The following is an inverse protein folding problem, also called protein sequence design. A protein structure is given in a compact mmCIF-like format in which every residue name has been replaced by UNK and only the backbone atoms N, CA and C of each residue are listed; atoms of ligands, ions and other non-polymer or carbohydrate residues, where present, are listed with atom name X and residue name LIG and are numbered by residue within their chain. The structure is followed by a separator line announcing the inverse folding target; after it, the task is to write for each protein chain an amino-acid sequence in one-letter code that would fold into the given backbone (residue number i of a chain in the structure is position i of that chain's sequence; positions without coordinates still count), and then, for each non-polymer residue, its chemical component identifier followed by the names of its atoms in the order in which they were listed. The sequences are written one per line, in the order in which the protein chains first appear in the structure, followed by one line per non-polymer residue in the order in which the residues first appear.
data_IF_317845894015
#
_entry.id   IF_317845894015
#
_cell.length_a   1.000
_cell.length_b   1.000
_cell.length_c   1.000
_cell.angle_alpha   90.00
_cell.angle_beta   90.00
_cell.angle_gamma   90.00
#
_symmetry.space_group_name_H-M   'P 1'
#
loop_
_entity.id
_entity.type
_entity.pdbx_description
1 polymer ?
#
# COMPACT_ATOMS: atom_id res chain seq x y z
N UNK A 1 0.88 5.69 5.05
CA UNK A 1 2.08 5.94 6.45
C UNK A 1 2.38 7.26 6.70
N UNK A 2 2.30 7.23 8.17
CA UNK A 2 2.34 8.22 8.77
C UNK A 2 3.84 7.70 9.21
N UNK A 3 4.72 8.51 7.93
CA UNK A 3 6.07 8.84 8.33
C UNK A 3 6.29 10.27 9.00
N UNK A 4 6.47 9.61 10.70
CA UNK A 4 7.29 10.58 11.04
C UNK A 4 8.62 10.51 10.73
N UNK A 5 9.06 11.84 10.33
CA UNK A 5 10.18 11.73 9.26
C UNK A 5 11.42 12.34 10.55
N UNK A 6 12.03 11.01 11.32
CA UNK A 6 13.28 10.65 11.61
C UNK A 6 13.97 10.37 10.77
N UNK A 7 15.36 11.20 10.75
CA UNK A 7 16.32 11.21 9.74
C UNK A 7 16.82 9.69 10.22
N UNK A 8 16.70 8.71 9.38
CA UNK A 8 16.99 7.53 9.79
C UNK A 8 16.49 5.99 8.82
N UNK A 9 16.97 5.88 7.53
CA UNK A 9 16.58 4.99 6.70
C UNK A 9 15.29 3.68 7.32
N UNK A 10 14.25 4.17 6.96
CA UNK A 10 13.36 3.16 6.68
C UNK A 10 13.21 2.63 5.44
N UNK A 11 13.45 1.58 5.02
CA UNK A 11 12.27 0.45 3.78
C UNK A 11 11.48 0.21 3.96
N UNK A 12 10.63 0.58 2.60
CA UNK A 12 8.98 0.02 2.74
C UNK A 12 9.08 -0.39 1.66
N UNK A 13 8.50 -1.39 1.43
CA UNK A 13 8.08 -2.35 -0.28
C UNK A 13 6.55 -1.96 -0.17
N UNK A 14 6.48 -1.21 -1.29
CA UNK A 14 5.03 -0.99 -1.65
C UNK A 14 4.84 -1.48 -3.21
N UNK A 15 3.93 -1.95 -2.98
CA UNK A 15 3.63 -2.79 -4.83
C UNK A 15 2.34 -1.38 -4.88
N UNK A 16 2.62 -0.65 -6.07
CA UNK A 16 2.26 0.08 -6.61
C UNK A 16 1.75 -0.51 -8.46
N UNK A 17 -0.06 -0.88 -8.42
CA UNK A 17 -0.18 -0.71 -9.74
C UNK A 17 0.04 0.04 -10.70
N UNK A 18 0.71 0.35 -12.33
CA UNK A 18 0.72 0.63 -12.88
C UNK A 18 -0.43 1.30 -13.77
N UNK A 19 -0.85 2.78 -13.46
CA UNK A 19 -1.78 3.30 -13.97
C UNK A 19 -1.61 4.50 -13.81
N UNK A 20 -1.99 4.66 -15.28
CA UNK A 20 -1.85 6.53 -15.37
C UNK A 20 -1.17 7.73 -14.70
N UNK A 21 0.34 8.04 -14.73
CA UNK A 21 0.82 9.07 -14.13
C UNK A 21 1.01 10.34 -15.23
N UNK A 22 -0.01 11.65 -15.36
CA UNK A 22 0.31 12.61 -16.26
C UNK A 22 1.49 13.43 -15.77
N UNK A 23 2.86 13.70 -16.06
CA UNK A 23 3.71 14.60 -16.46
C UNK A 23 3.09 15.93 -16.72
N UNK A 24 4.03 16.92 -16.54
CA UNK A 24 4.26 18.45 -16.59
C UNK A 24 5.25 18.94 -17.13
N UNK A 25 5.78 19.58 -18.34
CA UNK A 25 6.82 20.39 -18.57
C UNK A 25 7.07 22.17 -17.44
N UNK A 26 8.18 22.20 -17.65
CA UNK A 26 8.62 23.47 -17.12
C UNK A 26 8.78 24.93 -17.96
N UNK A 27 7.99 24.57 -19.12
CA UNK A 27 7.74 25.70 -19.89
C UNK A 27 6.21 26.06 -19.90
N UNK A 28 5.26 25.41 -19.05
CA UNK A 28 3.75 25.96 -19.14
C UNK A 28 3.20 25.66 -20.24
N UNK A 29 3.58 24.99 -21.29
CA UNK A 29 2.60 24.28 -22.05
C UNK A 29 2.25 22.84 -21.78
N UNK A 30 0.94 22.74 -21.72
CA UNK A 30 0.19 21.09 -21.69
C UNK A 30 0.49 19.86 -23.29
N UNK A 31 1.73 19.45 -23.14
CA UNK A 31 2.22 18.46 -23.99
C UNK A 31 1.43 17.11 -23.68
N UNK A 32 1.12 15.98 -24.27
CA UNK A 32 0.67 14.39 -23.89
C UNK A 32 1.77 13.96 -23.15
N UNK A 33 1.62 13.10 -22.55
CA UNK A 33 2.46 12.29 -21.45
C UNK A 33 3.75 11.41 -22.11
N UNK A 34 3.08 11.15 -23.51
CA UNK A 34 4.20 10.35 -24.95
C UNK A 34 5.37 11.99 -25.42
N UNK A 35 5.04 13.04 -25.31
CA UNK A 35 5.17 14.40 -26.13
C UNK A 35 6.62 14.75 -24.94
N UNK A 36 6.23 14.44 -23.67
CA UNK A 36 6.97 14.69 -22.29
C UNK A 36 7.83 13.94 -22.18
N UNK A 37 7.60 12.46 -22.32
CA UNK A 37 8.38 11.51 -22.25
C UNK A 37 9.34 11.45 -23.81
N UNK A 38 8.92 12.34 -24.99
CA UNK A 38 9.73 12.16 -26.05
C UNK A 38 10.73 13.30 -25.82
N UNK A 39 10.64 14.55 -25.10
CA UNK A 39 11.40 15.28 -24.44
C UNK A 39 12.56 15.27 -23.53
N UNK A 40 11.51 14.65 -21.97
CA UNK A 40 12.58 13.92 -21.37
C UNK A 40 13.58 12.77 -21.84
N UNK A 41 13.33 12.55 -23.31
CA UNK A 41 14.36 11.27 -23.62
C UNK A 41 15.13 11.75 -24.81
N UNK A 42 15.05 13.60 -25.31
CA UNK A 42 16.15 14.22 -26.05
C UNK A 42 17.10 14.73 -24.82
N UNK A 43 16.84 14.68 -23.62
CA UNK A 43 17.94 15.46 -22.73
C UNK A 43 19.29 14.16 -22.56
N UNK A 44 20.65 14.64 -23.75
CA UNK A 44 21.55 13.41 -23.37
C UNK A 44 21.67 13.01 -22.02
N UNK A 45 21.63 14.07 -20.93
CA UNK A 45 22.06 13.86 -19.07
C UNK A 45 20.84 12.78 -18.91
N UNK A 46 19.73 12.91 -19.34
CA UNK A 46 18.56 12.21 -18.81
C UNK A 46 18.77 10.43 -19.04
N UNK A 47 18.90 10.30 -20.90
CA UNK A 47 19.41 9.03 -21.48
C UNK A 47 20.63 8.71 -20.73
N UNK A 48 21.54 8.86 -20.33
CA UNK A 48 22.66 9.04 -19.29
C UNK A 48 22.30 8.08 -18.09
N UNK A 49 21.36 9.08 -17.30
CA UNK A 49 20.94 8.55 -16.38
C UNK A 49 20.32 7.51 -16.25
N UNK A 50 18.85 6.97 -17.52
CA UNK A 50 18.13 6.03 -17.75
C UNK A 50 19.02 4.87 -17.74
N UNK A 51 19.72 4.81 -19.00
CA UNK A 51 20.81 3.88 -19.23
C UNK A 51 21.64 3.44 -17.86
N UNK A 52 22.42 4.56 -17.10
CA UNK A 52 23.01 4.33 -15.67
C UNK A 52 21.46 3.32 -14.62
N UNK A 53 20.92 3.68 -14.24
CA UNK A 53 19.86 2.88 -13.69
C UNK A 53 19.58 1.29 -14.46
N UNK A 54 19.51 1.32 -15.84
CA UNK A 54 19.22 -0.12 -16.30
C UNK A 54 20.31 -1.01 -15.57
N UNK A 55 21.60 -0.54 -16.32
CA UNK A 55 22.84 -0.95 -15.53
C UNK A 55 22.81 -1.55 -14.06
N UNK A 56 22.15 -0.55 -13.15
CA UNK A 56 22.08 -1.25 -11.75
C UNK A 56 21.36 -1.86 -11.77
N UNK A 57 19.88 -1.94 -12.46
CA UNK A 57 18.92 -2.95 -12.31
C UNK A 57 19.18 -4.56 -12.95
N UNK A 58 19.60 -4.73 -13.46
CA UNK A 58 21.17 -5.65 -14.35
C UNK A 58 22.00 -5.83 -13.50
N UNK A 59 22.70 -5.41 -12.46
CA UNK A 59 23.55 -5.95 -11.44
C UNK A 59 22.81 -6.40 -10.18
N UNK A 60 22.07 -5.18 -9.75
CA UNK A 60 21.21 -5.69 -8.47
C UNK A 60 20.16 -7.32 -8.68
N UNK A 61 19.66 -7.22 -10.21
CA UNK A 61 19.47 -8.81 -10.80
C UNK A 61 20.38 -10.14 -10.60
N UNK A 62 21.31 -9.54 -11.17
CA UNK A 62 23.02 -10.99 -11.26
C UNK A 62 22.75 -11.19 -9.67
N UNK A 63 23.43 -10.44 -8.97
CA UNK A 63 23.26 -10.41 -7.88
C UNK A 63 22.23 -10.82 -6.62
N UNK A 64 20.60 -10.86 -7.16
CA UNK A 64 19.84 -11.29 -6.39
C UNK A 64 19.51 -12.85 -6.96
N UNK A 65 20.21 -12.96 -8.50
CA UNK A 65 19.93 -14.58 -8.73
C UNK A 65 20.93 -15.39 -7.77
N UNK A 66 22.11 -14.80 -7.67
CA UNK A 66 23.24 -15.19 -7.56
C UNK A 66 23.19 -15.94 -5.54
N UNK A 67 22.30 -14.62 -5.22
CA UNK A 67 21.87 -14.87 -3.56
C UNK A 67 20.61 -16.32 -3.53
N UNK A 68 20.01 -15.77 -4.20
CA UNK A 68 18.75 -16.64 -4.64
C UNK A 68 19.18 -18.08 -5.03
N UNK A 69 20.10 -18.74 -5.39
CA UNK A 69 21.16 -19.74 -5.40
C UNK A 69 21.65 -20.68 -4.27
N UNK A 70 22.59 -19.72 -3.88
CA UNK A 70 23.13 -19.91 -2.67
C UNK A 70 22.54 -19.94 -1.57
N UNK A 71 21.37 -19.20 -1.08
CA UNK A 71 20.45 -19.53 -0.18
C UNK A 71 19.48 -21.24 -0.60
N UNK A 72 19.47 -20.76 -1.58
CA UNK A 72 18.66 -22.62 -2.03
C UNK A 72 19.48 -23.44 -1.68
N UNK A 73 20.59 -23.81 -2.06
CA UNK A 73 21.47 -24.76 -1.74
C UNK A 73 21.88 -25.39 -0.44
N UNK A 74 21.48 -23.60 0.26
CA UNK A 74 21.81 -24.26 1.75
C UNK A 74 20.87 -24.73 2.63
N UNK A 75 19.67 -24.42 1.88
CA UNK A 75 18.34 -24.93 2.10
C UNK A 75 18.72 -26.29 1.93
N UNK A 76 18.46 -26.76 0.68
CA UNK A 76 18.47 -28.30 0.15
C UNK A 76 19.65 -29.21 0.88
N UNK A 77 20.97 -28.60 1.25
CA UNK A 77 22.07 -29.14 2.08
C UNK A 77 21.49 -29.57 3.67
N UNK A 78 20.34 -28.06 4.10
CA UNK A 78 20.16 -28.96 5.43
C UNK A 78 19.32 -29.34 5.59
N UNK A 79 18.27 -29.83 4.26
CA UNK A 79 17.07 -30.46 4.00
C UNK A 79 18.02 -32.31 3.97
N UNK A 80 18.42 -32.25 2.72
CA UNK A 80 19.57 -33.45 2.69
C UNK A 80 19.94 -34.53 3.97
N UNK A 81 20.34 -33.28 4.67
CA UNK A 81 20.99 -33.86 6.14
C UNK A 81 19.69 -34.36 7.18
N UNK A 82 18.92 -33.69 6.90
CA UNK A 82 17.74 -34.32 8.19
C UNK A 82 17.02 -35.48 7.07
N UNK A 83 16.98 -35.34 6.05
CA UNK A 83 16.53 -36.81 5.47
C UNK A 83 17.46 -37.98 5.49
N UNK A 84 19.13 -37.86 6.03
CA UNK A 84 19.98 -38.52 5.98
C UNK A 84 19.50 -39.56 7.25
N UNK A 85 19.68 -38.17 8.26
CA UNK A 85 19.20 -38.60 9.59
C UNK A 85 17.81 -39.57 10.06
N UNK A 86 17.02 -38.80 9.38
CA UNK A 86 15.86 -39.83 9.35
C UNK A 86 15.85 -40.51 9.26
N UNK A 87 16.49 -41.21 7.90
CA UNK A 87 16.84 -42.44 7.22
C UNK A 87 17.87 -43.46 7.93
N UNK A 88 18.43 -42.78 8.93
CA UNK A 88 19.85 -43.46 9.58
C UNK A 88 19.27 -43.91 10.94
N UNK A 89 17.88 -43.15 11.50
CA UNK A 89 17.26 -43.34 12.28
C UNK A 89 16.19 -44.62 11.53
N UNK A 90 15.95 -44.77 10.89
CA UNK A 90 15.00 -45.71 9.99
C UNK A 90 15.47 -47.30 9.55
N UNK A 91 16.94 -46.85 8.86
CA UNK A 91 17.62 -47.71 8.83
C UNK A 91 18.26 -49.13 9.88
N UNK A 92 17.29 -48.80 11.09
CA UNK A 92 17.36 -50.18 12.30
C UNK A 92 16.26 -51.23 11.55
N UNK A 93 15.49 -50.95 10.30
CA UNK A 93 14.78 -51.54 9.88
C UNK A 93 14.87 -51.17 8.07
N UNK A 94 15.63 -52.05 7.01
CA UNK A 94 15.80 -52.18 5.84
C UNK A 94 16.78 -51.58 5.17
N UNK A 95 17.52 -51.92 4.37
CA UNK A 95 18.45 -51.51 3.20
C UNK A 95 17.68 -51.55 1.49
N UNK A 96 18.22 -49.97 1.33
CA UNK A 96 18.02 -49.77 0.08
C UNK A 96 18.53 -48.29 -0.26
N UNK A 97 19.46 -48.68 -1.63
CA UNK A 97 19.61 -47.21 -2.87
C UNK A 97 20.09 -45.91 -1.98
N UNK A 98 21.14 -45.62 -2.80
CA UNK A 98 21.65 -44.04 -2.95
C UNK A 98 20.47 -43.28 -3.61
N UNK A 99 20.07 -41.93 -3.32
CA UNK A 99 19.68 -41.29 -3.65
C UNK A 99 20.46 -40.23 -5.35
N UNK A 100 20.25 -40.37 -6.30
CA UNK A 100 19.95 -39.30 -7.28
C UNK A 100 20.27 -37.53 -7.14
N UNK A 101 21.13 -37.17 -7.58
CA UNK A 101 21.21 -35.54 -7.33
C UNK A 101 19.92 -35.27 -8.30
N UNK A 102 19.39 -34.18 -7.58
CA UNK A 102 18.44 -33.69 -8.67
C UNK A 102 19.55 -32.00 -8.65
N UNK A 103 19.59 -32.39 -10.33
CA UNK A 103 20.04 -31.10 -11.18
C UNK A 103 18.45 -30.30 -11.32
N UNK A 104 18.87 -29.12 -10.30
CA UNK A 104 18.11 -27.99 -10.18
C UNK A 104 18.09 -27.13 -10.89
N UNK A 105 17.65 -26.48 -12.10
CA UNK A 105 18.20 -25.40 -12.88
C UNK A 105 16.96 -24.41 -12.31
N UNK A 106 17.18 -23.96 -10.72
CA UNK A 106 16.52 -23.12 -10.09
C UNK A 106 16.85 -21.63 -11.56
N UNK A 107 16.28 -20.70 -11.35
CA UNK A 107 15.98 -19.87 -12.44
C UNK A 107 15.10 -18.63 -11.20
N UNK A 108 16.11 -17.43 -11.04
CA UNK A 108 14.75 -16.60 -10.21
C UNK A 108 13.98 -15.63 -11.70
N UNK A 109 12.51 -15.48 -11.72
CA UNK A 109 12.09 -15.28 -12.73
C UNK A 109 12.56 -13.30 -12.86
N UNK A 110 12.81 -12.56 -13.66
CA UNK A 110 12.83 -11.29 -13.90
C UNK A 110 11.73 -10.33 -13.17
N UNK A 111 10.62 -10.71 -13.69
CA UNK A 111 9.12 -10.23 -12.69
C UNK A 111 9.32 -10.30 -11.19
N UNK A 112 9.92 -11.33 -10.72
CA UNK A 112 10.15 -11.41 -9.23
C UNK A 112 11.59 -10.68 -8.24
N UNK A 113 12.36 -9.78 -9.29
CA UNK A 113 13.51 -9.01 -8.93
C UNK A 113 12.80 -7.98 -7.88
N UNK A 114 13.58 -7.64 -6.60
CA UNK A 114 13.31 -6.66 -6.24
C UNK A 114 13.67 -5.39 -6.46
N UNK A 115 13.18 -4.25 -6.29
CA UNK A 115 13.56 -3.56 -6.89
C UNK A 115 13.76 -2.21 -5.83
N UNK A 116 14.59 -1.56 -5.94
CA UNK A 116 14.68 -0.40 -4.82
C UNK A 116 14.41 1.02 -5.95
N UNK A 117 13.03 1.51 -4.57
CA UNK A 117 12.25 2.71 -5.27
C UNK A 117 13.09 4.10 -4.42
N UNK A 118 13.69 5.02 -5.10
CA UNK A 118 13.30 5.83 -4.35
C UNK A 118 12.65 6.51 -3.80
N UNK A 119 12.58 6.65 -2.00
CA UNK A 119 11.04 6.86 -1.45
C UNK A 119 11.39 8.61 -1.31
N UNK A 120 12.57 9.41 -1.74
CA UNK A 120 12.77 10.53 -1.79
C UNK A 120 12.89 11.10 -3.00
N UNK A 121 12.45 12.31 -3.30
CA UNK A 121 12.55 13.28 -4.86
C UNK A 121 13.84 13.96 -4.26
N UNK A 122 14.88 13.55 -5.34
CA UNK A 122 16.26 14.46 -4.89
C UNK A 122 16.35 15.59 -6.06
N UNK A 123 14.87 15.64 -6.72
CA UNK A 123 14.48 17.29 -7.08
C UNK A 123 13.39 17.22 -6.68
N UNK A 124 12.11 18.41 -6.03
CA UNK A 124 11.39 18.85 -5.73
C UNK A 124 11.08 19.73 -7.03
N UNK A 125 10.26 19.03 -7.98
CA UNK A 125 9.90 20.03 -8.77
C UNK A 125 9.03 21.08 -8.37
N UNK A 126 8.81 22.41 -9.06
CA UNK A 126 8.05 23.91 -8.55
C UNK A 126 6.75 22.74 -7.55
N UNK A 127 6.76 23.34 -6.85
CA UNK A 127 5.55 23.64 -5.59
C UNK A 127 4.54 24.14 -6.29
N UNK A 128 3.27 23.78 -6.74
CA UNK A 128 2.21 24.64 -6.79
C UNK A 128 1.24 24.49 -5.78
N UNK A 129 1.06 25.18 -5.16
CA UNK A 129 0.03 25.16 -4.09
C UNK A 129 -0.88 25.61 -4.94
N UNK A 130 -1.79 24.46 -4.74
CA UNK A 130 -2.94 24.01 -5.28
C UNK A 130 -4.44 24.27 -4.45
N UNK A 131 -4.98 25.42 -4.80
CA UNK A 131 -6.39 25.44 -3.95
C UNK A 131 -7.45 24.09 -4.31
N UNK A 132 -7.47 23.25 -3.11
CA UNK A 132 -8.22 22.55 -3.28
C UNK A 132 -10.11 22.58 -3.44
N UNK A 133 -10.20 23.43 -2.83
CA UNK A 133 -11.83 24.29 -3.16
C UNK A 133 -12.04 24.23 -4.40
N UNK A 134 -11.24 24.28 -5.70
CA UNK A 134 -11.58 24.58 -6.92
C UNK A 134 -11.41 23.31 -7.91
N UNK A 135 -12.46 22.68 -8.32
CA UNK A 135 -12.28 21.96 -9.41
C UNK A 135 -11.12 21.66 -9.99
N UNK A 136 -10.82 20.58 -10.24
CA UNK A 136 -9.57 20.51 -11.32
C UNK A 136 -9.71 18.98 -12.07
N UNK A 137 -9.17 18.80 -13.25
CA UNK A 137 -9.15 17.75 -13.64
C UNK A 137 -9.14 16.54 -12.53
N UNK A 138 -7.85 16.70 -11.47
CA UNK A 138 -7.43 14.95 -10.73
C UNK A 138 -8.31 15.63 -9.61
N UNK A 139 -8.92 16.29 -9.39
CA UNK A 139 -10.29 16.63 -8.00
C UNK A 139 -11.35 17.46 -8.42
N UNK A 140 -12.15 16.36 -9.72
CA UNK A 140 -13.27 16.84 -9.62
C UNK A 140 -14.68 16.96 -8.75
N UNK A 141 -14.24 16.28 -7.57
CA UNK A 141 -15.12 16.77 -6.60
C UNK A 141 -15.83 17.77 -5.72
N UNK A 142 -15.06 18.47 -5.78
CA UNK A 142 -14.96 19.75 -4.58
C UNK A 142 -16.23 20.52 -5.01
N UNK A 143 -16.68 21.16 -3.62
CA UNK A 143 -18.10 21.24 -3.42
C UNK A 143 -19.06 20.76 -3.75
N UNK A 144 -18.97 19.62 -3.30
CA UNK A 144 -19.59 18.06 -3.56
C UNK A 144 -19.58 18.02 -1.85
N UNK A 145 -20.84 18.22 -1.17
CA UNK A 145 -21.31 17.61 0.07
C UNK A 145 -20.93 16.86 1.16
N UNK A 146 -20.85 15.42 0.40
CA UNK A 146 -20.29 14.12 0.40
C UNK A 146 -19.07 14.03 0.78
N UNK A 147 -17.92 14.72 -0.04
CA UNK A 147 -17.01 14.88 -0.55
C UNK A 147 -16.12 15.38 0.70
N UNK A 148 -16.55 16.73 0.85
CA UNK A 148 -15.89 17.65 1.19
C UNK A 148 -16.52 16.91 3.29
N UNK A 149 -17.88 16.32 3.55
CA UNK A 149 -17.90 15.42 4.77
C UNK A 149 -16.47 14.36 4.74
N UNK A 150 -16.57 13.65 3.96
CA UNK A 150 -15.20 12.56 4.06
C UNK A 150 -13.98 13.22 3.91
N UNK A 151 -13.66 14.47 2.86
CA UNK A 151 -12.53 15.29 3.38
C UNK A 151 -12.15 15.44 4.94
N UNK A 152 -12.90 16.39 5.38
CA UNK A 152 -12.77 17.00 7.10
C UNK A 152 -12.77 15.60 7.63
N UNK A 153 -14.15 14.79 7.36
CA UNK A 153 -13.33 13.45 8.83
C UNK A 153 -12.19 13.02 8.61
N UNK A 154 -11.59 12.36 7.14
CA UNK A 154 -10.20 12.32 7.12
C UNK A 154 -9.80 13.17 7.54
N UNK A 155 -9.36 14.10 7.87
CA UNK A 155 -8.51 14.95 7.97
C UNK A 155 -8.17 15.50 9.61
N UNK A 156 -9.61 15.62 10.07
CA UNK A 156 -9.77 15.09 11.41
C UNK A 156 -9.18 14.31 12.56
N UNK A 157 -9.39 12.62 11.70
CA UNK A 157 -8.99 11.68 11.63
C UNK A 157 -7.15 11.64 11.92
N UNK A 158 -6.49 12.20 11.16
CA UNK A 158 -5.51 11.91 10.03
C UNK A 158 -4.46 13.29 11.19
N UNK A 159 -5.17 14.04 11.44
CA UNK A 159 -4.32 14.93 12.42
C UNK A 159 -4.51 14.45 14.02
N UNK A 160 -5.86 13.99 14.33
CA UNK A 160 -5.82 13.27 15.63
C UNK A 160 -4.33 12.03 16.00
N UNK A 161 -3.61 11.95 14.67
CA UNK A 161 -2.47 10.61 14.37
C UNK A 161 -3.24 9.28 14.28
N UNK A 162 -4.58 9.28 14.00
CA UNK A 162 -4.72 7.96 13.08
C UNK A 162 -4.59 7.11 11.80
N UNK A 163 -4.31 6.02 11.52
CA UNK A 163 -3.94 5.94 9.94
C UNK A 163 -5.35 5.38 9.44
N UNK A 164 -5.47 6.07 8.34
CA UNK A 164 -6.99 6.14 7.48
C UNK A 164 -6.59 5.21 5.94
N UNK A 165 -7.71 3.83 6.09
CA UNK A 165 -7.51 3.25 4.91
C UNK A 165 -9.12 3.56 4.31
N UNK A 166 -9.22 3.13 3.18
CA UNK A 166 -10.64 3.20 2.40
C UNK A 166 -11.28 1.47 3.09
N UNK A 167 -12.35 2.15 3.34
CA UNK A 167 -13.44 1.10 4.13
C UNK A 167 -14.66 0.25 3.09
N UNK A 168 -14.62 0.54 1.61
CA UNK A 168 -15.66 0.28 0.75
C UNK A 168 -15.41 -1.58 1.00
N UNK A 169 -14.30 -2.41 1.30
CA UNK A 169 -14.49 -3.86 1.81
C UNK A 169 -15.31 -4.07 2.99
N UNK A 170 -15.55 -3.28 3.61
CA UNK A 170 -16.64 -3.19 4.64
C UNK A 170 -17.55 -3.09 4.71
N UNK A 171 -18.04 -1.98 4.08
CA UNK A 171 -19.23 -0.99 3.75
C UNK A 171 -19.13 0.05 4.61
N UNK A 172 -17.74 1.27 4.89
CA UNK A 172 -17.39 1.94 5.08
C UNK A 172 -17.06 2.93 4.03
N UNK A 173 -16.84 4.12 4.33
CA UNK A 173 -15.93 4.95 3.78
C UNK A 173 -14.44 4.65 4.53
N UNK A 174 -14.35 4.93 5.31
CA UNK A 174 -13.15 4.61 6.01
C UNK A 174 -12.74 3.29 7.15
N UNK A 175 -11.24 2.85 6.94
CA UNK A 175 -10.93 1.97 8.13
C UNK A 175 -10.36 2.66 8.93
N UNK A 176 -10.39 2.40 10.52
CA UNK A 176 -9.43 3.71 11.11
C UNK A 176 -8.54 2.34 12.24
N UNK A 177 -7.09 3.24 12.12
CA UNK A 177 -6.37 2.58 13.24
C UNK A 177 -5.61 2.92 14.02
N UNK A 178 -5.78 2.45 14.99
CA UNK A 178 -4.92 3.49 16.56
C UNK A 178 -3.11 3.39 15.79
N UNK A 179 -2.68 2.64 14.73
CA UNK A 179 -1.42 2.82 14.32
C UNK A 179 -1.78 2.11 13.23
N UNK A 180 0.13 1.76 12.38
CA UNK A 180 0.45 1.28 11.42
C UNK A 180 -0.54 0.27 10.93
N UNK A 181 -0.89 -0.11 9.60
CA UNK A 181 -1.97 -0.96 9.17
C UNK A 181 -1.46 -2.32 9.01
N UNK A 182 -0.30 -2.23 9.01
CA UNK A 182 0.37 -3.23 8.74
C UNK A 182 0.61 -3.96 9.66
N UNK A 183 0.41 -3.44 11.25
CA UNK A 183 0.79 -3.78 12.60
C UNK A 183 -0.20 -4.25 13.55
N UNK A 184 -1.34 -3.25 12.93
CA UNK A 184 -2.62 -3.06 13.80
C UNK A 184 -3.78 -3.16 12.66
N UNK A 185 -4.73 -4.31 13.38
CA UNK A 185 -6.22 -3.89 13.03
C UNK A 185 -7.08 -3.19 12.94
N UNK A 186 -7.98 -2.60 12.27
CA UNK A 186 -9.03 -1.24 12.36
C UNK A 186 -9.98 -1.39 13.26
N UNK A 187 -9.73 -0.46 13.86
CA UNK A 187 -10.42 -0.83 15.59
C UNK A 187 -12.26 -0.05 14.86
N UNK A 188 -12.16 0.55 14.22
CA UNK A 188 -13.25 1.41 13.58
C UNK A 188 -13.75 1.44 12.01
N UNK A 189 -14.74 1.52 11.82
CA UNK A 189 -14.99 1.52 10.24
C UNK A 189 -15.87 2.88 10.43
N UNK A 190 -15.94 3.91 9.84
CA UNK A 190 -16.18 5.01 9.50
C UNK A 190 -17.10 5.15 8.57
N UNK A 191 -18.14 5.56 8.55
CA UNK A 191 -19.51 6.33 7.38
C UNK A 191 -19.60 7.75 8.06
N UNK A 192 -19.16 8.01 6.37
CA UNK A 192 -19.60 9.97 6.35
C UNK A 192 -21.00 9.85 6.21
N UNK A 193 -21.47 10.54 6.97
CA UNK A 193 -23.20 10.62 6.97
C UNK A 193 -23.30 12.57 6.90
N UNK A 194 -24.41 12.81 6.25
CA UNK A 194 -24.35 14.69 6.12
C UNK A 194 -25.58 14.51 7.47
N UNK A 195 -25.61 15.68 8.35
CA UNK A 195 -26.07 15.48 9.67
C UNK A 195 -27.90 15.83 9.10
N UNK A 196 -28.04 16.90 8.00
CA UNK A 196 -29.18 17.08 7.69
C UNK A 196 -30.20 16.04 6.42
N UNK A 197 -29.21 14.39 6.35
CA UNK A 197 -29.97 13.61 5.82
C UNK A 197 -30.55 12.75 6.63
N UNK A 198 -31.86 12.43 6.69
CA UNK A 198 -32.39 11.22 7.90
C UNK A 198 -31.71 10.05 7.35
N UNK A 199 -31.14 9.56 8.67
CA UNK A 199 -30.80 7.88 8.51
C UNK A 199 -31.86 7.32 9.04
N UNK A 200 -31.83 5.96 7.74
CA UNK A 200 -32.94 5.11 7.69
C UNK A 200 -32.75 3.93 8.82
N UNK A 201 -33.49 3.48 9.31
CA UNK A 201 -33.34 2.33 10.69
C UNK A 201 -32.87 0.92 9.97
N UNK A 202 -32.99 1.12 9.01
CA UNK A 202 -32.28 -0.22 8.23
C UNK A 202 -30.85 -0.04 7.91
N UNK A 203 -30.23 1.00 7.32
CA UNK A 203 -29.22 1.62 7.47
C UNK A 203 -28.38 0.79 8.83
N UNK A 204 -28.99 1.60 9.49
CA UNK A 204 -28.14 1.90 10.79
C UNK A 204 -28.06 0.27 11.67
N UNK A 205 -29.02 -0.75 11.31
CA UNK A 205 -29.40 -1.74 11.61
C UNK A 205 -28.22 -3.01 10.42
N UNK A 206 -27.99 -2.54 9.36
CA UNK A 206 -26.95 -3.29 8.73
C UNK A 206 -25.60 -2.58 8.68
N UNK A 207 -25.11 -1.28 9.20
CA UNK A 207 -24.21 -0.87 9.15
C UNK A 207 -23.84 -1.86 11.03
N UNK A 208 -24.37 -1.35 12.02
CA UNK A 208 -24.32 -2.42 13.12
C UNK A 208 -24.20 -3.52 12.52
N UNK A 209 -24.74 -4.31 11.38
CA UNK A 209 -24.36 -6.00 12.05
C UNK A 209 -23.41 -6.38 11.38
N UNK A 210 -22.45 -4.96 9.73
CA UNK A 210 -21.29 -5.34 9.34
C UNK A 210 -20.30 -5.37 10.63
N UNK A 211 -20.34 -4.29 11.39
CA UNK A 211 -18.82 -3.95 12.47
C UNK A 211 -19.04 -5.59 13.57
N UNK A 212 -20.78 -5.46 14.03
CA UNK A 212 -20.67 -6.84 14.62
C UNK A 212 -19.80 -8.22 13.69
N UNK A 213 -19.92 -8.24 12.59
CA UNK A 213 -19.56 -9.88 12.07
C UNK A 213 -18.07 -9.78 11.89
N UNK A 214 -17.29 -8.48 11.55
CA UNK A 214 -16.13 -8.22 11.22
C UNK A 214 -15.01 -7.82 12.97
N UNK A 215 -15.88 -7.31 14.28
CA UNK A 215 -15.41 -7.04 15.09
C UNK A 215 -14.70 -5.80 15.47
N UNK A 216 -15.50 -4.68 14.29
CA UNK A 216 -15.47 -3.35 14.48
C UNK A 216 -16.39 -2.54 15.14
N UNK A 217 -16.25 -1.51 15.38
CA UNK A 217 -17.07 -0.55 16.22
C UNK A 217 -17.16 0.33 14.96
N UNK A 218 -18.29 0.45 14.41
CA UNK A 218 -19.09 1.27 13.64
C UNK A 218 -19.19 2.63 13.70
N UNK A 219 -18.44 3.65 13.35
CA UNK A 219 -18.60 5.50 13.35
C UNK A 219 -19.20 5.93 12.64
N UNK A 220 -20.82 7.08 13.01
CA UNK A 220 -20.91 7.73 12.45
C UNK A 220 -20.82 8.60 12.60
N UNK A 221 -19.72 9.40 11.17
CA UNK A 221 -19.26 10.81 11.39
C UNK A 221 -19.87 11.75 10.12
N UNK A 222 -20.10 12.64 10.71
CA UNK A 222 -20.82 14.03 10.75
C UNK A 222 -19.80 15.45 10.96
N UNK A 223 -20.16 16.23 10.27
CA UNK A 223 -19.56 17.33 10.00
C UNK A 223 -21.00 18.87 10.91
N UNK A 224 -20.14 19.19 11.43
CA UNK A 224 -21.44 20.15 12.52
C UNK A 224 -21.23 21.65 11.62
N UNK A 225 -22.02 22.66 11.56
CA UNK A 225 -22.04 23.79 10.94
C UNK A 225 -20.89 25.00 11.09
N UNK A 226 -20.34 24.56 12.31
CA UNK A 226 -19.08 25.12 12.75
C UNK A 226 -18.35 24.42 12.05
N UNK A 227 -18.00 23.57 11.06
CA UNK A 227 -16.62 22.78 10.50
C UNK A 227 -16.39 21.57 11.78
N UNK A 228 -16.72 21.42 12.92
CA UNK A 228 -16.08 20.42 13.82
C UNK A 228 -17.08 19.06 13.42
N UNK A 229 -15.80 18.45 13.04
CA UNK A 229 -16.21 16.48 13.37
C UNK A 229 -17.09 16.21 14.47
N UNK A 230 -17.94 15.19 13.87
CA UNK A 230 -18.72 14.87 15.28
C UNK A 230 -18.59 13.46 15.16
N UNK A 231 -18.49 12.16 16.17
CA UNK A 231 -18.47 11.20 16.04
C UNK A 231 -19.25 10.38 16.84
N UNK A 232 -20.34 9.37 16.65
CA UNK A 232 -21.16 9.06 17.24
C UNK A 232 -21.05 6.89 17.27
N UNK A 233 -20.68 6.23 17.85
CA UNK A 233 -20.47 4.85 17.74
C UNK A 233 -21.55 4.33 18.09
N UNK A 234 -22.08 3.04 16.82
CA UNK A 234 -22.81 2.14 16.96
C UNK A 234 -22.38 1.03 17.78
N UNK A 235 -23.21 0.56 18.53
CA UNK A 235 -22.45 -1.08 19.59
C UNK A 235 -24.09 -1.69 19.21
N UNK A 236 -23.76 -2.89 18.67
CA UNK A 236 -24.90 -4.07 19.05
C UNK A 236 -25.13 -4.46 20.40
N UNK A 237 -26.08 -4.04 21.18
CA UNK A 237 -26.17 -4.45 22.54
C UNK A 237 -27.01 -6.10 22.42
N UNK A 238 -26.59 -7.10 22.67
CA UNK A 238 -27.11 -8.09 22.70
C UNK A 238 -27.91 -8.60 24.07
N UNK A 239 -28.95 -8.28 24.26
CA UNK A 239 -29.83 -8.75 25.51
C UNK A 239 -29.55 -10.16 25.48
N UNK A 240 -28.37 -10.19 27.00
CA UNK A 240 -28.23 -11.62 27.74
C UNK A 240 -29.50 -12.01 28.32
#
# INVERSE_FOLDING_TARGET
MRTQWAPGKVSVDMYVPVGDLNAWCGCGQRMGSAELASLCLQDPSALEEVAAYQNEQEESYQEQVRLAAEQRKAVLGTLAERIAQGRAKKRRQEEGVPPAEPESTFVLPRQSMMVQLPTERVHPGPEEEVDWHVQSQDWPYTGQEDHEIRYRIFQNLWERGYYVTSGSKFGGDFLVYPGDPMRFHAHYIALCVSKDTPLSLCDVVSAGRLGTNVKKTVLLCSVDQDGTAVFTSLQWSGMQ
#
